data_IF_873704304006
#
_entry.id   IF_873704304006
#
_cell.length_a   1.000
_cell.length_b   1.000
_cell.length_c   1.000
_cell.angle_alpha   90.00
_cell.angle_beta   90.00
_cell.angle_gamma   90.00
#
_symmetry.space_group_name_H-M   'P 1'
#
loop_
_entity.id
_entity.type
_entity.pdbx_description
1 polymer ?
#
# COMPACT_ATOMS: atom_id res chain seq x y z
N UNK A 1 -16.25 11.16 -11.17
CA UNK A 1 -15.71 12.22 -10.43
C UNK A 1 -15.39 13.71 -11.18
N UNK A 2 -15.42 14.57 -10.54
CA UNK A 2 -14.68 15.98 -11.25
C UNK A 2 -13.59 15.76 -10.97
N UNK A 3 -13.03 15.81 -12.23
CA UNK A 3 -11.56 15.90 -12.46
C UNK A 3 -11.27 17.79 -12.78
N UNK A 4 -9.90 17.68 -11.94
CA UNK A 4 -9.49 19.27 -11.93
C UNK A 4 -8.34 19.26 -12.76
N UNK A 5 -9.34 18.96 -14.65
CA UNK A 5 -8.91 19.22 -15.75
C UNK A 5 -9.70 19.17 -16.58
N UNK A 6 -9.60 19.97 -17.58
CA UNK A 6 -10.53 19.76 -18.87
C UNK A 6 -9.83 18.45 -19.76
N UNK A 7 -10.99 18.02 -20.19
CA UNK A 7 -10.88 16.80 -21.09
C UNK A 7 -10.22 17.42 -22.37
N UNK A 8 -9.02 17.27 -22.72
CA UNK A 8 -8.63 17.34 -24.31
C UNK A 8 -8.40 15.58 -25.24
N UNK A 9 -9.34 16.12 -26.29
CA UNK A 9 -9.20 15.07 -27.17
C UNK A 9 -9.77 13.59 -26.52
N UNK A 10 -10.37 13.54 -25.47
CA UNK A 10 -11.19 12.04 -24.67
C UNK A 10 -9.87 11.74 -23.51
N UNK A 11 -8.46 12.66 -23.29
CA UNK A 11 -7.65 12.77 -22.61
C UNK A 11 -8.28 12.69 -21.03
N UNK A 12 -8.24 12.31 -19.88
CA UNK A 12 -8.10 12.66 -18.42
C UNK A 12 -6.85 13.48 -18.37
N UNK A 13 -6.98 15.23 -18.56
CA UNK A 13 -5.79 15.87 -17.88
C UNK A 13 -5.75 16.47 -16.95
N UNK A 14 -4.99 16.47 -15.77
CA UNK A 14 -4.67 17.09 -14.75
C UNK A 14 -3.45 17.77 -15.13
N UNK A 15 -3.52 19.41 -15.36
CA UNK A 15 -2.32 20.26 -15.20
C UNK A 15 -1.76 19.97 -14.20
N UNK A 16 -0.66 20.79 -13.60
CA UNK A 16 0.22 21.54 -12.63
C UNK A 16 -0.22 22.06 -12.01
N UNK A 17 -0.98 23.01 -12.73
CA UNK A 17 -1.55 24.21 -12.22
C UNK A 17 -3.14 23.82 -11.35
N UNK A 18 -3.95 23.45 -11.56
CA UNK A 18 -5.04 22.91 -11.74
C UNK A 18 -4.81 22.12 -10.38
N UNK A 19 -3.90 20.70 -10.08
CA UNK A 19 -3.69 20.51 -8.81
C UNK A 19 -2.90 21.20 -7.96
N UNK A 20 -1.93 22.06 -8.41
CA UNK A 20 -1.57 22.98 -7.44
C UNK A 20 -3.00 23.69 -6.47
N UNK A 21 -3.71 23.80 -7.41
CA UNK A 21 -4.77 24.89 -6.59
C UNK A 21 -5.97 23.49 -5.59
N UNK A 22 -5.90 22.45 -6.38
CA UNK A 22 -6.72 21.77 -5.63
C UNK A 22 -6.26 21.62 -4.07
N UNK A 23 -4.90 20.70 -4.08
CA UNK A 23 -4.10 20.15 -2.96
C UNK A 23 -4.36 21.55 -2.19
N UNK A 24 -3.89 22.91 -2.42
CA UNK A 24 -4.25 23.89 -1.61
C UNK A 24 -5.92 24.23 -1.01
N UNK A 25 -6.28 24.11 -2.04
CA UNK A 25 -7.95 24.16 -1.44
C UNK A 25 -8.15 22.82 -0.55
N UNK A 26 -7.91 21.86 -0.53
CA UNK A 26 -8.22 20.77 0.20
C UNK A 26 -7.37 20.88 1.85
N UNK A 27 -5.46 21.49 1.63
CA UNK A 27 -5.49 22.01 3.34
C UNK A 27 -5.88 23.01 3.89
N UNK A 28 -6.21 24.45 2.94
CA UNK A 28 -7.45 25.00 3.62
C UNK A 28 -8.52 24.50 4.49
N UNK A 29 -9.22 23.67 3.53
CA UNK A 29 -10.67 23.25 3.88
C UNK A 29 -10.69 21.85 5.04
N UNK A 30 -9.81 21.20 5.12
CA UNK A 30 -9.29 20.15 5.75
C UNK A 30 -8.63 20.55 6.76
N UNK A 31 -7.95 21.35 7.42
CA UNK A 31 -6.77 21.51 8.31
C UNK A 31 -6.33 19.98 9.46
N UNK A 32 -7.42 19.49 9.76
CA UNK A 32 -7.75 18.25 10.38
C UNK A 32 -6.96 17.46 10.12
N UNK A 33 -7.25 17.04 9.13
CA UNK A 33 -6.48 15.56 8.27
C UNK A 33 -5.38 15.90 7.24
N UNK A 34 -5.63 16.87 6.50
CA UNK A 34 -4.41 17.54 5.23
C UNK A 34 -3.79 18.28 6.30
N UNK A 35 -2.18 17.79 5.83
CA UNK A 35 -0.92 18.45 5.88
C UNK A 35 -0.18 18.52 4.12
N UNK A 36 -0.21 19.46 4.06
CA UNK A 36 0.77 19.62 2.36
C UNK A 36 1.99 20.54 2.61
N UNK A 37 2.93 19.94 1.69
CA UNK A 37 4.05 20.04 2.07
C UNK A 37 4.91 20.33 0.71
N UNK A 38 6.02 21.26 0.11
CA UNK A 38 6.87 20.85 -1.23
C UNK A 38 8.05 20.26 -0.19
N UNK A 39 8.58 18.96 -1.61
CA UNK A 39 9.15 17.86 -1.03
C UNK A 39 10.81 18.70 -2.19
N UNK A 40 10.04 19.27 -2.54
CA UNK A 40 11.38 20.22 -3.35
C UNK A 40 10.83 20.58 -4.90
N UNK A 41 11.32 20.49 -5.98
CA UNK A 41 11.08 21.49 -7.61
C UNK A 41 11.57 20.31 -8.47
N UNK A 42 10.60 20.39 -9.24
CA UNK A 42 11.05 19.68 -10.75
C UNK A 42 11.89 20.25 -11.13
N UNK A 43 12.66 20.04 -12.59
CA UNK A 43 13.76 20.43 -13.95
C UNK A 43 13.51 22.16 -13.58
N UNK A 44 12.23 22.23 -14.04
CA UNK A 44 11.80 23.84 -14.46
C UNK A 44 11.11 24.67 -13.47
N UNK A 45 11.42 24.08 -11.90
CA UNK A 45 10.84 24.79 -10.89
C UNK A 45 9.45 24.88 -10.26
N UNK A 46 8.73 23.98 -10.57
CA UNK A 46 7.64 23.60 -10.09
C UNK A 46 7.59 22.92 -8.63
N UNK A 47 6.84 23.46 -7.97
CA UNK A 47 6.85 22.55 -6.61
C UNK A 47 6.27 21.30 -6.96
N UNK A 48 6.89 20.06 -6.32
CA UNK A 48 6.69 18.74 -6.13
C UNK A 48 5.54 18.72 -4.62
N UNK A 49 4.08 18.37 -5.16
CA UNK A 49 3.31 18.85 -3.70
C UNK A 49 3.29 17.30 -3.00
N UNK A 50 3.26 17.07 -1.38
CA UNK A 50 3.16 16.20 -0.80
C UNK A 50 2.28 16.40 -0.23
N UNK A 51 0.66 15.96 -0.41
CA UNK A 51 -0.29 15.43 0.46
C UNK A 51 -0.20 14.44 1.38
N UNK A 52 -0.45 14.53 2.56
CA UNK A 52 -0.69 13.94 3.74
C UNK A 52 -1.74 13.57 4.58
N UNK A 53 -2.59 12.55 4.52
CA UNK A 53 -3.62 12.57 4.92
C UNK A 53 -3.20 11.35 6.81
N UNK A 54 -4.52 11.91 7.33
CA UNK A 54 -4.34 11.65 9.02
C UNK A 54 -4.92 12.12 9.62
N UNK A 55 -6.24 11.53 10.70
CA UNK A 55 -6.58 12.24 12.02
C UNK A 55 -5.49 12.86 13.08
N UNK A 56 -5.13 13.70 12.23
CA UNK A 56 -3.75 15.09 13.91
C UNK A 56 -4.56 14.67 15.15
N UNK A 57 -5.36 14.98 15.53
CA UNK A 57 -5.39 15.02 16.52
C UNK A 57 -4.85 13.74 17.48
N UNK A 58 -4.72 13.15 16.30
CA UNK A 58 -4.34 11.44 17.55
C UNK A 58 -2.93 10.85 16.80
N UNK A 59 -1.74 11.48 17.86
CA UNK A 59 -0.36 11.27 17.53
C UNK A 59 0.21 9.50 17.39
N UNK A 60 -1.09 9.18 18.04
CA UNK A 60 -0.89 7.76 18.01
C UNK A 60 -1.87 6.55 17.68
N UNK A 61 -2.25 5.36 17.61
CA UNK A 61 -3.46 4.72 17.34
C UNK A 61 -4.19 4.56 18.49
N UNK A 62 -4.90 3.89 18.44
CA UNK A 62 -5.72 3.74 20.34
C UNK A 62 -5.13 3.17 21.24
N UNK A 63 -4.42 2.53 20.30
CA UNK A 63 -3.37 0.90 21.42
C UNK A 63 -2.44 1.78 22.10
N UNK A 64 -2.12 3.07 21.59
CA UNK A 64 -0.76 3.57 21.70
C UNK A 64 0.44 3.47 21.00
N UNK A 65 0.06 2.52 19.74
CA UNK A 65 1.65 2.01 18.62
C UNK A 65 1.35 3.36 17.85
N UNK A 66 2.73 3.59 17.19
CA UNK A 66 2.95 4.29 15.76
C UNK A 66 1.35 4.10 15.08
N UNK A 67 0.96 5.18 14.01
CA UNK A 67 0.55 4.89 13.01
C UNK A 67 1.32 4.17 11.93
N UNK A 68 0.63 3.39 11.06
CA UNK A 68 0.90 3.05 9.62
C UNK A 68 1.20 3.47 8.76
N UNK A 69 2.66 3.46 8.11
CA UNK A 69 2.45 4.70 6.67
C UNK A 69 2.48 3.50 5.32
N UNK A 70 1.67 4.70 4.51
CA UNK A 70 1.46 4.09 3.43
C UNK A 70 2.07 5.49 2.33
N UNK A 71 3.22 4.86 1.49
CA UNK A 71 3.73 6.03 0.81
C UNK A 71 3.01 5.97 -0.90
N UNK A 72 2.64 6.36 -1.29
CA UNK A 72 1.87 6.39 -2.83
C UNK A 72 2.43 7.68 -3.57
N UNK A 73 3.12 7.33 -4.64
CA UNK A 73 3.39 8.14 -5.95
C UNK A 73 3.10 7.78 -7.33
N UNK A 74 2.72 9.34 -7.76
CA UNK A 74 2.16 9.14 -9.79
C UNK A 74 2.90 10.03 -10.10
N UNK A 75 2.58 9.77 -11.76
CA UNK A 75 3.31 10.80 -12.41
C UNK A 75 4.67 11.14 -12.49
N UNK A 76 5.28 9.47 -12.53
CA UNK A 76 6.63 9.85 -13.19
C UNK A 76 6.86 9.71 -14.58
N UNK A 77 5.99 9.31 -15.31
CA UNK A 77 6.14 9.85 -16.87
C UNK A 77 4.89 10.62 -16.86
N UNK A 78 5.00 11.81 -17.49
CA UNK A 78 4.05 13.31 -17.40
C UNK A 78 2.84 13.08 -18.51
N UNK A 79 3.29 12.04 -19.33
CA UNK A 79 2.09 11.91 -20.57
C UNK A 79 1.41 10.01 -19.55
N UNK A 80 1.22 9.46 -18.60
CA UNK A 80 0.64 8.65 -18.00
C UNK A 80 -0.10 9.20 -17.16
N UNK A 81 -1.13 9.94 -17.60
CA UNK A 81 -2.42 10.79 -17.35
C UNK A 81 -3.67 10.24 -16.08
N UNK A 82 -3.44 8.68 -15.95
CA UNK A 82 -4.16 8.12 -15.24
C UNK A 82 -3.60 7.49 -14.08
N UNK A 83 -2.21 7.08 -14.28
CA UNK A 83 -1.61 7.02 -12.82
C UNK A 83 -1.71 8.35 -11.50
N UNK A 84 -1.47 9.10 -12.31
CA UNK A 84 -1.38 10.95 -11.83
C UNK A 84 -2.81 10.86 -11.08
N UNK A 85 -4.28 10.10 -11.87
CA UNK A 85 -5.57 10.79 -11.78
C UNK A 85 -5.65 9.59 -10.72
N UNK A 86 -5.17 8.53 -10.82
CA UNK A 86 -5.60 7.68 -9.66
C UNK A 86 -4.76 7.60 -8.30
N UNK A 87 -3.93 8.51 -8.00
CA UNK A 87 -3.13 8.93 -6.71
C UNK A 87 -4.03 10.24 -6.03
N UNK A 88 -4.35 11.21 -7.23
CA UNK A 88 -5.40 12.11 -6.59
C UNK A 88 -6.60 11.16 -6.30
N UNK A 89 -7.56 10.47 -6.87
CA UNK A 89 -8.41 9.88 -6.69
C UNK A 89 -8.43 9.17 -5.18
N UNK A 90 -7.63 8.48 -5.22
CA UNK A 90 -7.07 7.84 -3.55
C UNK A 90 -6.90 8.93 -2.57
N UNK A 91 -6.65 10.21 -2.85
CA UNK A 91 -6.46 11.00 -1.87
C UNK A 91 -8.06 11.88 -1.65
N UNK A 92 -8.38 11.73 -2.39
CA UNK A 92 -10.16 12.86 -2.73
C UNK A 92 -10.85 12.15 -2.18
N UNK A 93 -10.66 10.68 -2.41
CA UNK A 93 -11.73 9.60 -1.43
C UNK A 93 -11.73 9.91 -0.27
N UNK A 94 -10.32 9.35 0.61
CA UNK A 94 -10.33 9.96 1.74
C UNK A 94 -11.14 11.06 2.56
N UNK A 95 -10.71 12.02 1.72
CA UNK A 95 -11.13 13.38 2.28
C UNK A 95 -12.61 13.72 2.42
N UNK A 96 -12.82 13.20 1.20
CA UNK A 96 -14.83 13.11 0.83
C UNK A 96 -15.31 12.39 2.13
N UNK A 97 -14.99 11.41 2.05
CA UNK A 97 -15.74 10.09 2.85
C UNK A 97 -14.98 10.54 4.15
N UNK A 98 -13.97 10.95 4.82
CA UNK A 98 -13.90 11.45 6.62
C UNK A 98 -15.31 13.05 6.52
N UNK A 99 -15.02 13.75 5.32
CA UNK A 99 -16.00 14.34 5.44
C UNK A 99 -17.31 14.19 5.98
N UNK A 100 -17.93 13.14 5.02
CA UNK A 100 -19.09 12.63 5.48
C UNK A 100 -18.82 11.76 6.52
N UNK A 101 -18.20 11.49 7.12
CA UNK A 101 -18.39 10.90 8.57
C UNK A 101 -18.55 9.44 8.49
N UNK A 102 -17.71 9.07 7.24
CA UNK A 102 -17.42 7.26 6.71
C UNK A 102 -16.46 6.24 7.82
N UNK A 103 -17.15 5.31 8.33
CA UNK A 103 -16.47 4.91 9.22
C UNK A 103 -14.80 3.95 8.76
N UNK A 104 -14.77 3.56 7.50
CA UNK A 104 -14.06 3.34 6.80
C UNK A 104 -12.60 4.20 6.93
N UNK A 105 -13.17 5.57 5.98
CA UNK A 105 -12.53 6.85 6.28
C UNK A 105 -11.56 7.09 7.61
N UNK A 106 -12.21 6.98 8.53
CA UNK A 106 -12.34 7.58 9.90
C UNK A 106 -11.74 6.11 10.45
N UNK A 107 -11.29 5.29 10.45
CA UNK A 107 -10.78 3.99 11.23
C UNK A 107 -9.11 3.93 10.27
N UNK A 108 -8.90 4.13 9.19
CA UNK A 108 -7.53 4.25 8.03
C UNK A 108 -7.25 5.66 8.83
N UNK A 109 -7.85 7.12 8.67
CA UNK A 109 -7.01 8.41 9.19
C UNK A 109 -6.66 8.02 10.20
N UNK A 110 -7.27 7.52 11.53
CA UNK A 110 -7.09 7.70 12.48
C UNK A 110 -6.01 6.41 13.52
N UNK A 111 -5.56 5.74 12.00
CA UNK A 111 -4.82 4.94 12.09
C UNK A 111 -3.47 4.46 11.09
N UNK A 112 -3.69 5.51 10.26
CA UNK A 112 -2.39 5.41 9.55
C UNK A 112 -2.18 6.97 8.83
N UNK A 113 -1.24 6.97 8.01
CA UNK A 113 -1.07 8.62 7.85
C UNK A 113 -0.50 8.04 5.81
N UNK A 114 -1.09 8.73 4.91
CA UNK A 114 -1.53 8.35 3.90
C UNK A 114 -0.28 9.50 3.34
N UNK A 115 0.87 9.43 2.76
CA UNK A 115 1.87 10.12 2.08
C UNK A 115 1.33 9.97 0.42
N UNK A 116 1.43 10.81 -0.32
CA UNK A 116 0.62 10.88 -1.62
C UNK A 116 1.49 11.83 -2.39
N UNK A 117 2.28 11.68 -3.15
CA UNK A 117 3.06 12.51 -4.42
C UNK A 117 2.33 12.54 -5.50
N UNK A 118 1.32 13.05 -5.65
CA UNK A 118 0.25 12.77 -6.72
C UNK A 118 0.88 13.08 -8.04
N UNK A 119 1.87 14.24 -8.26
CA UNK A 119 2.12 14.44 -9.49
C UNK A 119 4.07 14.75 -9.46
N UNK A 120 5.03 13.12 -9.67
CA UNK A 120 6.42 13.68 -9.58
C UNK A 120 7.08 14.63 -10.85
N UNK A 121 6.24 14.37 -11.99
CA UNK A 121 6.92 15.04 -13.36
C UNK A 121 6.06 16.20 -13.66
N UNK A 122 5.97 17.42 -13.12
CA UNK A 122 5.22 18.34 -13.95
C UNK A 122 5.26 18.95 -14.97
N UNK A 123 6.92 18.97 -15.26
CA UNK A 123 7.09 18.84 -16.41
C UNK A 123 7.17 18.28 -17.61
N UNK A 124 6.62 17.22 -17.10
CA UNK A 124 6.53 16.43 -18.29
C UNK A 124 5.09 15.63 -18.35
N UNK A 125 4.28 16.08 -17.22
CA UNK A 125 3.01 16.09 -17.87
C UNK A 125 2.95 17.73 -18.31
N UNK A 126 3.07 19.02 -17.82
CA UNK A 126 2.71 19.80 -18.92
C UNK A 126 2.87 19.91 -20.26
N UNK A 127 3.79 19.03 -20.72
CA UNK A 127 4.77 19.30 -21.67
C UNK A 127 3.99 17.72 -22.86
N UNK A 128 2.90 17.02 -22.16
CA UNK A 128 2.88 15.39 -22.77
C UNK A 128 3.65 14.36 -23.29
N UNK A 129 4.72 14.60 -21.87
CA UNK A 129 6.02 13.91 -22.48
C UNK A 129 5.95 12.64 -21.27
N UNK A 130 6.69 11.47 -21.43
CA UNK A 130 7.16 10.32 -20.74
C UNK A 130 8.06 11.21 -19.61
N UNK A 131 9.57 11.89 -20.49
CA UNK A 131 10.25 12.42 -19.60
C UNK A 131 10.08 13.81 -19.01
N UNK A 132 11.17 14.08 -17.72
CA UNK A 132 11.16 15.46 -17.79
C UNK A 132 11.83 16.26 -18.79
N UNK A 133 11.58 17.61 -18.65
CA UNK A 133 12.52 18.52 -19.90
C UNK A 133 13.73 18.91 -19.96
N UNK A 134 14.86 17.98 -18.58
CA UNK A 134 16.05 17.74 -18.88
C UNK A 134 16.89 17.41 -20.13
N UNK A 135 16.66 18.42 -20.79
CA UNK A 135 16.77 17.72 -22.32
C UNK A 135 18.45 17.57 -23.00
N UNK A 136 18.40 16.16 -22.65
CA UNK A 136 20.08 15.87 -22.97
C UNK A 136 20.22 15.38 -24.65
N UNK A 137 21.14 15.25 -25.36
CA UNK A 137 21.67 14.67 -26.13
C UNK A 137 21.39 13.08 -26.22
N UNK A 138 20.19 12.40 -25.63
CA UNK A 138 20.26 10.93 -25.80
C UNK A 138 20.56 10.16 -26.68
N UNK A 139 21.48 9.40 -27.53
CA UNK A 139 20.88 8.70 -28.61
C UNK A 139 20.00 7.47 -28.49
N UNK A 140 18.76 8.16 -29.08
CA UNK A 140 17.36 7.33 -29.57
C UNK A 140 17.05 5.99 -30.30
N UNK A 141 17.82 5.18 -29.92
CA UNK A 141 17.84 3.81 -30.95
C UNK A 141 16.47 3.97 -32.15
N UNK A 142 15.61 4.60 -31.95
CA UNK A 142 14.79 4.22 -32.88
C UNK A 142 14.70 5.40 -34.17
N UNK A 143 15.02 6.60 -33.95
CA UNK A 143 15.68 7.84 -34.52
C UNK A 143 17.20 7.34 -35.05
N UNK A 144 17.07 8.16 -36.78
CA UNK A 144 18.22 8.16 -36.94
C UNK A 144 19.36 9.07 -36.72
N UNK A 145 18.70 10.13 -36.06
CA UNK A 145 19.46 11.42 -35.39
C UNK A 145 19.42 11.43 -34.09
N UNK A 146 20.26 12.20 -33.55
CA UNK A 146 19.89 11.93 -31.83
C UNK A 146 18.54 13.48 -31.88
N UNK A 147 17.85 13.01 -31.37
CA UNK A 147 16.85 13.88 -30.76
C UNK A 147 16.96 14.13 -29.23
N UNK A 148 16.86 15.90 -29.02
CA UNK A 148 16.87 15.90 -27.55
C UNK A 148 15.80 15.32 -26.88
N UNK A 149 16.20 14.55 -25.90
CA UNK A 149 14.83 13.92 -24.86
C UNK A 149 15.05 14.26 -23.53
N UNK A 150 14.25 14.37 -22.70
CA UNK A 150 14.40 14.27 -21.39
C UNK A 150 14.77 13.32 -20.74
N UNK A 151 15.23 12.62 -19.19
CA UNK A 151 15.45 12.08 -18.59
C UNK A 151 14.36 10.85 -17.83
N UNK A 152 14.39 9.99 -17.93
CA UNK A 152 13.05 8.95 -17.87
C UNK A 152 13.19 8.69 -15.88
N UNK A 153 12.35 9.33 -15.26
CA UNK A 153 12.59 9.38 -13.75
C UNK A 153 12.50 8.27 -13.51
N UNK A 154 12.01 7.31 -13.64
CA UNK A 154 11.67 5.71 -13.32
C UNK A 154 12.58 5.20 -14.20
N UNK A 155 14.10 5.43 -14.70
CA UNK A 155 15.37 5.33 -14.49
C UNK A 155 16.15 5.45 -14.21
N UNK A 156 16.03 6.24 -12.89
CA UNK A 156 16.56 7.48 -12.47
C UNK A 156 17.05 7.04 -11.27
N UNK A 157 17.30 5.62 -10.35
CA UNK A 157 17.08 5.35 -9.11
C UNK A 157 18.27 4.52 -9.00
N UNK A 158 18.88 4.62 -7.93
CA UNK A 158 20.27 3.53 -7.50
C UNK A 158 19.58 2.37 -7.08
N UNK A 159 18.94 1.88 -7.62
CA UNK A 159 18.96 0.59 -7.58
C UNK A 159 19.37 0.00 -9.11
N UNK A 160 20.51 -0.43 -9.16
CA UNK A 160 21.33 -1.46 -10.23
C UNK A 160 21.24 -0.39 -11.64
N UNK A 161 21.14 0.91 -11.36
CA UNK A 161 21.50 1.96 -12.59
C UNK A 161 22.52 1.77 -13.39
N UNK A 162 23.78 1.24 -12.37
CA UNK A 162 24.80 1.10 -14.10
C UNK A 162 24.46 -0.51 -14.54
N UNK A 163 23.75 -1.06 -14.64
CA UNK A 163 23.50 -2.13 -15.43
C UNK A 163 22.29 -1.96 -16.11
N UNK A 164 21.68 -0.38 -15.97
CA UNK A 164 20.80 -0.04 -17.20
C UNK A 164 22.17 1.00 -18.11
N UNK A 165 21.71 0.24 -19.65
CA UNK A 165 22.46 0.41 -20.63
C UNK A 165 22.58 1.87 -21.04
N UNK A 166 23.71 2.95 -21.33
CA UNK A 166 23.21 4.09 -21.66
C UNK A 166 22.65 4.18 -22.76
N UNK A 167 22.54 3.04 -23.54
CA UNK A 167 21.96 2.97 -24.80
C UNK A 167 20.43 2.44 -24.89
N UNK A 168 20.08 2.75 -23.40
CA UNK A 168 18.61 1.71 -23.47
C UNK A 168 17.68 3.34 -23.54
N UNK A 169 16.05 3.14 -24.48
CA UNK A 169 15.90 4.18 -25.51
C UNK A 169 15.08 5.21 -24.37
N UNK A 170 14.73 4.72 -22.95
CA UNK A 170 14.46 5.49 -21.76
C UNK A 170 15.28 6.62 -21.06
N UNK A 171 16.43 7.02 -21.71
CA UNK A 171 17.18 7.75 -21.10
C UNK A 171 17.69 7.94 -19.31
N UNK A 172 18.29 7.02 -19.18
CA UNK A 172 18.37 7.14 -17.83
C UNK A 172 19.46 7.94 -16.23
N UNK A 173 19.85 9.11 -17.20
CA UNK A 173 20.27 10.44 -16.94
C UNK A 173 22.18 9.99 -16.85
N UNK A 174 22.46 11.07 -16.55
CA UNK A 174 24.40 10.92 -16.24
C UNK A 174 24.95 10.30 -15.06
N UNK A 175 23.71 9.95 -13.96
CA UNK A 175 23.77 9.08 -13.15
C UNK A 175 22.58 8.72 -12.24
N UNK A 176 22.84 8.03 -11.36
CA UNK A 176 21.46 8.13 -10.41
C UNK A 176 21.34 8.72 -9.67
N UNK A 177 19.80 9.17 -9.64
CA UNK A 177 19.52 10.65 -8.46
C UNK A 177 20.09 11.99 -9.39
N UNK A 178 20.12 11.83 -10.95
CA UNK A 178 20.83 13.23 -11.53
C UNK A 178 19.55 14.25 -11.67
N UNK A 179 18.71 13.77 -11.64
CA UNK A 179 17.42 15.01 -12.12
C UNK A 179 16.80 15.20 -10.55
N UNK A 180 16.17 16.29 -10.41
CA UNK A 180 16.16 17.04 -9.02
C UNK A 180 14.69 16.68 -8.63
N UNK A 181 14.14 15.63 -9.33
CA UNK A 181 12.48 15.43 -8.85
C UNK A 181 12.81 13.87 -8.40
N UNK A 182 13.63 13.27 -8.81
CA UNK A 182 13.98 11.50 -8.42
C UNK A 182 15.08 12.18 -7.11
N UNK A 183 15.71 12.97 -6.88
CA UNK A 183 16.69 12.96 -5.85
C UNK A 183 15.41 13.63 -4.68
N UNK A 184 14.17 14.70 -5.05
CA UNK A 184 13.35 14.68 -3.92
C UNK A 184 13.00 14.05 -3.21
N UNK A 185 12.27 12.61 -4.20
CA UNK A 185 11.70 11.46 -4.00
C UNK A 185 12.61 10.69 -3.04
N UNK A 186 13.84 10.07 -3.40
CA UNK A 186 14.06 9.76 -2.79
C UNK A 186 14.75 10.35 -1.25
N UNK A 187 14.84 11.45 -1.22
CA UNK A 187 15.23 12.31 -0.17
C UNK A 187 14.34 11.78 1.15
N UNK A 188 12.80 12.01 0.50
CA UNK A 188 11.57 11.81 1.68
C UNK A 188 11.30 10.41 1.93
N UNK A 189 11.70 9.21 0.77
CA UNK A 189 11.63 8.07 1.01
C UNK A 189 12.58 7.97 2.32
N UNK A 190 13.89 8.41 2.26
CA UNK A 190 14.73 8.42 3.17
C UNK A 190 14.50 8.87 5.08
N UNK A 191 14.22 9.92 4.34
CA UNK A 191 14.11 10.64 5.58
C UNK A 191 12.91 11.39 6.17
N UNK A 192 11.89 10.50 5.68
CA UNK A 192 10.16 11.12 6.03
C UNK A 192 9.61 9.76 6.25
N UNK A 193 9.32 8.80 5.46
CA UNK A 193 8.45 7.24 4.91
C UNK A 193 9.27 6.74 5.17
N UNK A 194 10.71 6.30 5.92
CA UNK A 194 11.52 5.44 6.01
C UNK A 194 11.25 4.09 6.24
N UNK A 195 10.23 4.32 7.36
CA UNK A 195 9.34 3.07 7.77
C UNK A 195 8.27 2.82 7.45
N UNK A 196 7.99 3.16 6.10
CA UNK A 196 6.44 2.82 5.01
C UNK A 196 5.97 1.36 4.97
N UNK A 197 5.06 0.73 5.57
CA UNK A 197 4.46 -0.33 5.39
C UNK A 197 4.26 -0.78 3.94
N UNK A 198 3.65 0.20 3.40
CA UNK A 198 3.71 -0.50 1.85
C UNK A 198 3.82 1.10 0.68
N UNK A 199 4.40 0.73 -0.24
CA UNK A 199 4.44 1.92 -1.43
C UNK A 199 4.07 1.28 -2.38
N UNK A 200 3.37 2.37 -3.01
CA UNK A 200 2.54 1.83 -4.14
C UNK A 200 3.09 3.47 -5.33
N UNK A 201 3.47 2.79 -6.43
CA UNK A 201 3.91 4.08 -7.74
C UNK A 201 3.12 3.91 -8.73
N UNK A 202 2.06 4.86 -8.88
CA UNK A 202 1.51 4.75 -9.79
C UNK A 202 1.38 5.03 -11.23
N UNK A 203 1.51 4.06 -12.21
CA UNK A 203 1.82 4.03 -13.62
C UNK A 203 0.56 4.24 -14.74
N UNK A 204 0.81 4.19 -16.04
CA UNK A 204 -0.15 3.83 -16.86
C UNK A 204 0.56 3.27 -18.50
N UNK A 205 -0.17 2.28 -19.09
CA UNK A 205 0.44 1.82 -19.96
C UNK A 205 0.48 0.08 -20.27
N UNK A 206 -0.13 -0.56 -19.22
CA UNK A 206 -0.76 -1.63 -19.32
C UNK A 206 -1.45 -1.83 -18.65
N UNK A 207 -2.79 -2.87 -17.81
CA UNK A 207 -3.56 -3.00 -16.68
C UNK A 207 -3.09 -4.45 -16.17
N UNK A 208 -2.15 -3.78 -14.80
CA UNK A 208 -1.03 -4.68 -14.00
C UNK A 208 -1.06 -4.14 -12.75
N UNK A 209 -0.94 -5.01 -11.75
CA UNK A 209 -0.25 -4.41 -10.78
C UNK A 209 1.31 -5.47 -10.62
N UNK A 210 2.22 -4.68 -10.71
CA UNK A 210 3.72 -5.42 -10.60
C UNK A 210 4.44 -5.76 -9.20
N UNK A 211 5.36 -6.46 -9.02
CA UNK A 211 6.09 -6.44 -7.51
C UNK A 211 7.27 -6.56 -8.55
N UNK A 212 8.49 -6.44 -7.05
CA UNK A 212 9.84 -6.61 -7.92
C UNK A 212 10.29 -8.00 -8.13
N UNK A 213 11.13 -8.62 -8.90
CA UNK A 213 12.08 -7.57 -9.19
C UNK A 213 11.75 -7.19 -11.06
N UNK A 214 12.29 -5.82 -11.22
CA UNK A 214 11.76 -5.31 -12.57
C UNK A 214 13.29 -6.11 -13.14
N UNK A 215 14.83 -6.02 -12.63
CA UNK A 215 15.73 -6.13 -13.04
C UNK A 215 15.25 -7.78 -13.69
N UNK A 216 15.36 -8.59 -12.41
CA UNK A 216 15.44 -10.30 -12.60
C UNK A 216 13.98 -11.12 -12.43
N UNK A 217 13.63 -12.17 -13.32
CA UNK A 217 12.63 -12.71 -13.12
C UNK A 217 12.57 -13.63 -12.04
N UNK A 218 13.27 -14.00 -11.08
CA UNK A 218 13.34 -14.42 -9.94
C UNK A 218 12.12 -13.45 -8.61
N UNK A 219 11.68 -14.51 -7.75
CA UNK A 219 10.89 -13.96 -7.19
C UNK A 219 11.90 -13.49 -6.26
N UNK A 220 10.74 -11.99 -5.38
CA UNK A 220 11.46 -11.51 -4.68
C UNK A 220 11.27 -12.18 -2.84
N UNK A 221 12.63 -12.14 -1.92
CA UNK A 221 12.19 -12.79 -0.79
C UNK A 221 10.42 -12.68 -0.20
N UNK A 222 10.13 -11.94 -0.16
CA UNK A 222 8.58 -11.63 0.39
C UNK A 222 7.67 -11.91 -0.74
N UNK A 223 8.17 -12.68 -1.63
CA UNK A 223 7.03 -13.58 -2.93
C UNK A 223 5.40 -14.16 -1.78
N UNK A 224 5.49 -14.38 -0.75
CA UNK A 224 4.54 -15.09 -0.27
C UNK A 224 3.44 -13.80 0.24
N UNK A 225 4.09 -12.72 0.54
CA UNK A 225 3.38 -11.63 1.09
C UNK A 225 2.64 -11.19 -0.54
N UNK A 226 3.28 -10.91 -1.36
CA UNK A 226 2.39 -10.15 -2.85
C UNK A 226 1.56 -11.39 -3.32
N UNK A 227 2.13 -12.78 -3.28
CA UNK A 227 0.91 -13.77 -3.64
C UNK A 227 -0.09 -13.63 -2.72
N UNK A 228 -0.09 -13.33 -1.13
CA UNK A 228 -1.15 -13.58 -0.80
C UNK A 228 -2.01 -12.50 -1.02
N UNK A 229 -1.33 -11.25 -1.17
CA UNK A 229 -1.96 -10.00 -1.52
C UNK A 229 -3.16 -10.42 -2.88
N UNK A 230 -2.39 -10.75 -3.79
CA UNK A 230 -2.94 -11.73 -5.19
C UNK A 230 -4.23 -12.29 -5.11
N UNK A 231 -4.15 -13.13 -4.08
CA UNK A 231 -5.09 -14.46 -3.84
C UNK A 231 -6.20 -13.77 -3.23
N UNK A 232 -6.07 -12.41 -2.39
CA UNK A 232 -7.23 -11.95 -1.85
C UNK A 232 -7.51 -11.04 -2.74
N UNK A 233 -6.41 -9.78 -3.17
CA UNK A 233 -7.64 -9.04 -4.55
C UNK A 233 -8.75 -10.05 -4.90
N UNK A 234 -7.95 -11.21 -6.00
CA UNK A 234 -8.92 -11.84 -6.73
C UNK A 234 -10.01 -12.66 -5.86
N UNK A 235 -10.15 -12.73 -4.78
CA UNK A 235 -11.39 -13.06 -4.22
C UNK A 235 -12.57 -12.61 -4.45
N UNK A 236 -12.19 -11.28 -4.95
CA UNK A 236 -14.04 -10.70 -5.11
C UNK A 236 -13.52 -9.15 -5.06
N UNK A 237 -12.34 -8.63 -4.98
CA UNK A 237 -12.36 -6.96 -5.32
C UNK A 237 -11.42 -6.78 -6.76
N UNK A 238 -11.04 -7.43 -7.95
CA UNK A 238 -10.59 -7.00 -9.14
C UNK A 238 -9.83 -8.59 -9.74
N UNK A 239 -9.79 -8.70 -10.56
CA UNK A 239 -9.17 -9.54 -11.68
C UNK A 239 -7.64 -9.14 -12.42
N UNK A 240 -7.23 -7.85 -11.67
CA UNK A 240 -6.49 -7.05 -12.34
C UNK A 240 -4.62 -8.23 -12.34
N UNK A 241 -4.48 -8.30 -13.30
CA UNK A 241 -3.19 -9.60 -13.17
C UNK A 241 -1.84 -8.75 -12.09
N UNK A 242 -1.79 -9.77 -11.44
CA UNK A 242 -0.41 -9.32 -9.91
C UNK A 242 0.60 -9.92 -10.30
N UNK A 243 1.76 -9.71 -10.52
CA UNK A 243 3.03 -10.75 -11.29
C UNK A 243 4.26 -9.78 -10.83
N UNK A 244 5.65 -10.60 -11.19
CA UNK A 244 6.67 -10.05 -11.30
C UNK A 244 7.00 -9.13 -12.05
N UNK A 245 7.66 -8.02 -11.68
CA UNK A 245 7.39 -6.94 -13.00
C UNK A 245 8.37 -7.38 -14.78
N UNK A 246 9.51 -8.26 -14.08
CA UNK A 246 10.32 -8.83 -15.04
C UNK A 246 9.37 -9.69 -16.29
N UNK A 247 8.76 -10.33 -15.53
CA UNK A 247 8.09 -11.45 -16.28
C UNK A 247 6.62 -11.12 -16.42
N UNK A 248 6.29 -9.97 -15.71
CA UNK A 248 4.61 -9.46 -16.14
C UNK A 248 4.53 -8.68 -17.56
N UNK A 249 5.89 -7.41 -17.68
CA UNK A 249 6.27 -6.60 -18.37
C UNK A 249 7.42 -6.58 -19.35
N UNK A 250 8.60 -6.23 -18.85
CA UNK A 250 9.90 -6.59 -19.42
C UNK A 250 10.57 -6.25 -18.34
N UNK A 251 12.31 -7.07 -18.44
CA UNK A 251 13.25 -6.76 -17.74
C UNK A 251 13.38 -4.71 -17.90
N UNK A 252 14.01 -4.59 -16.43
CA UNK A 252 13.86 -3.14 -16.19
C UNK A 252 15.16 -3.00 -15.22
N UNK A 253 15.53 -1.67 -15.10
CA UNK A 253 16.48 -1.06 -13.55
C UNK A 253 16.34 0.19 -13.54
N UNK A 254 16.91 0.71 -12.04
CA UNK A 254 16.82 2.41 -11.83
C UNK A 254 15.22 2.62 -11.57
N UNK A 255 14.47 1.68 -11.33
CA UNK A 255 13.31 2.04 -10.77
C UNK A 255 12.90 2.24 -9.66
N UNK A 256 12.04 3.42 -9.11
CA UNK A 256 11.49 3.72 -7.88
C UNK A 256 10.65 2.36 -7.11
N UNK A 257 10.24 1.86 -8.19
CA UNK A 257 9.97 0.23 -7.44
C UNK A 257 10.66 -0.57 -6.52
N UNK A 258 11.61 -0.94 -7.64
CA UNK A 258 13.02 -1.64 -7.40
C UNK A 258 13.78 -0.87 -6.00
N UNK A 259 13.99 0.40 -6.01
CA UNK A 259 14.48 0.85 -4.83
C UNK A 259 13.83 1.02 -4.05
N UNK A 260 12.61 1.18 -3.94
CA UNK A 260 11.45 1.21 -2.87
C UNK A 260 11.79 -0.46 -2.10
N UNK A 261 11.62 -1.26 -2.88
CA UNK A 261 11.87 -2.65 -2.38
C UNK A 261 13.39 -3.28 -1.99
N UNK A 262 14.46 -2.39 -2.87
CA UNK A 262 15.64 -3.45 -2.39
C UNK A 262 16.30 -2.11 -1.78
N UNK A 263 16.14 -0.95 -1.91
CA UNK A 263 16.95 -0.07 -0.69
C UNK A 263 16.47 0.26 0.07
N UNK A 264 15.10 0.82 0.58
CA UNK A 264 14.39 1.06 1.80
C UNK A 264 13.55 0.02 1.90
N UNK A 265 13.36 -1.40 1.80
CA UNK A 265 12.37 -2.35 2.57
C UNK A 265 10.95 -2.15 2.47
N UNK A 266 10.69 -1.42 1.44
CA UNK A 266 9.20 -1.58 1.25
C UNK A 266 8.82 -2.01 0.87
N UNK A 267 7.29 -3.14 1.31
CA UNK A 267 6.97 -4.08 0.13
C UNK A 267 6.38 -2.75 -0.94
N UNK A 268 6.29 -3.59 -2.08
CA UNK A 268 6.23 -2.17 -3.45
C UNK A 268 5.69 -2.79 -4.43
N UNK A 269 4.42 -1.98 -4.76
CA UNK A 269 3.87 -2.26 -6.13
C UNK A 269 4.26 -1.11 -7.15
N UNK A 270 4.20 -1.46 -8.33
CA UNK A 270 3.99 0.03 -9.56
C UNK A 270 2.42 -0.93 -9.78
N UNK A 271 1.74 0.11 -10.14
CA UNK A 271 0.10 -0.15 -10.41
C UNK A 271 0.12 0.75 -11.69
N UNK A 272 -0.15 0.07 -12.68
CA UNK A 272 -0.32 0.15 -14.06
C UNK A 272 -1.84 0.32 -14.29
N UNK A 273 -2.36 1.32 -14.66
CA UNK A 273 -3.95 2.11 -14.57
C UNK A 273 -4.49 1.41 -16.17
N UNK A 274 -4.02 1.56 -16.83
CA UNK A 274 -4.49 0.96 -18.02
C UNK A 274 -3.61 0.32 -19.42
N UNK A 275 -4.28 -0.25 -20.21
CA UNK A 275 -3.58 -0.88 -21.58
C UNK A 275 -3.64 0.12 -22.66
N UNK A 276 -4.86 0.69 -22.73
CA UNK A 276 -4.83 2.09 -23.95
C UNK A 276 -4.15 3.58 -23.24
N UNK A 277 -2.97 3.43 -22.96
CA UNK A 277 -2.45 4.69 -22.12
C UNK A 277 -2.46 6.34 -22.67
N UNK A 278 -3.24 6.41 -23.77
CA UNK A 278 -2.99 7.37 -24.43
C UNK A 278 -4.29 7.95 -25.27
N UNK A 279 -4.95 7.35 -25.15
CA UNK A 279 -6.38 7.28 -25.63
C UNK A 279 -7.36 6.11 -24.51
N UNK A 280 -7.83 6.83 -23.45
CA UNK A 280 -8.60 5.71 -22.23
C UNK A 280 -9.95 5.90 -23.04
N UNK A 281 -10.42 5.41 -23.39
CA UNK A 281 -11.94 5.11 -24.12
C UNK A 281 -13.14 6.19 -24.13
N UNK A 282 -14.19 6.22 -22.98
CA UNK A 282 -15.09 7.01 -23.16
C UNK A 282 -14.77 7.37 -21.44
N UNK A 283 -15.13 8.59 -21.01
CA UNK A 283 -15.32 9.22 -19.69
C UNK A 283 -15.75 7.83 -18.58
N UNK A 284 -16.81 7.44 -19.56
CA UNK A 284 -17.48 6.15 -18.69
C UNK A 284 -16.78 5.27 -18.09
N UNK A 285 -16.01 4.81 -19.47
CA UNK A 285 -14.92 3.60 -19.04
C UNK A 285 -13.94 3.73 -18.58
N UNK A 286 -13.29 4.98 -18.61
CA UNK A 286 -11.85 5.75 -17.31
C UNK A 286 -12.42 5.63 -16.12
N UNK A 287 -13.72 6.07 -16.03
CA UNK A 287 -14.40 5.90 -14.54
C UNK A 287 -14.99 4.88 -13.84
N UNK A 288 -15.11 3.92 -14.41
CA UNK A 288 -15.36 2.09 -14.05
C UNK A 288 -13.87 1.67 -13.68
N UNK A 289 -12.88 2.18 -14.76
CA UNK A 289 -11.53 1.43 -14.23
C UNK A 289 -10.86 1.83 -13.29
N UNK A 290 -11.33 3.41 -13.19
CA UNK A 290 -10.68 4.15 -11.84
C UNK A 290 -11.34 3.45 -10.56
N UNK A 291 -12.31 3.09 -10.74
CA UNK A 291 -13.21 3.10 -9.33
C UNK A 291 -12.78 1.85 -8.98
N UNK A 292 -13.05 0.89 -10.11
CA UNK A 292 -12.13 -0.93 -9.94
C UNK A 292 -10.92 -0.75 -9.01
N UNK A 293 -9.63 -0.01 -9.59
CA UNK A 293 -8.65 0.42 -9.25
C UNK A 293 -8.26 1.21 -7.69
N UNK A 294 -9.19 1.95 -7.62
CA UNK A 294 -9.52 2.61 -6.09
C UNK A 294 -10.01 1.65 -4.78
N UNK A 295 -10.96 0.40 -5.36
CA UNK A 295 -11.27 -0.47 -4.63
C UNK A 295 -10.07 -1.32 -4.38
N UNK A 296 -9.26 -1.61 -5.06
CA UNK A 296 -7.97 -1.86 -5.09
C UNK A 296 -7.14 -1.67 -3.75
N UNK A 297 -6.55 0.00 -4.43
CA UNK A 297 -5.87 0.75 -3.61
C UNK A 297 -6.48 0.87 -1.67
N UNK A 298 -7.74 1.06 -1.89
CA UNK A 298 -8.65 1.17 -0.94
C UNK A 298 -8.32 -0.38 0.22
N UNK A 299 -8.40 -1.12 -0.50
CA UNK A 299 -8.48 -2.81 -0.04
C UNK A 299 -6.75 -2.97 0.37
N UNK A 300 -5.87 -2.66 -0.02
CA UNK A 300 -4.39 -2.47 0.25
C UNK A 300 -4.14 -1.51 1.82
N UNK A 301 -4.63 -0.04 1.36
CA UNK A 301 -4.73 0.85 2.58
C UNK A 301 -4.91 0.62 4.21
N UNK A 302 -6.50 -0.39 3.41
CA UNK A 302 -7.60 -0.96 4.59
C UNK A 302 -6.68 -1.66 5.40
N UNK A 303 -6.15 -2.78 4.78
CA UNK A 303 -4.87 -3.99 5.13
C UNK A 303 -3.83 -3.35 5.50
N UNK A 304 -3.22 -2.57 5.45
CA UNK A 304 -1.84 -2.14 5.81
C UNK A 304 -0.80 -2.49 6.97
N UNK A 305 -2.21 -2.75 7.92
CA UNK A 305 -1.21 -3.52 8.95
C UNK A 305 -0.59 -5.06 9.06
N UNK A 306 -1.47 -5.71 7.95
CA UNK A 306 -1.13 -7.17 8.09
C UNK A 306 0.14 -6.79 6.90
N UNK A 307 0.41 -5.99 6.22
CA UNK A 307 1.85 -6.36 5.31
C UNK A 307 3.32 -6.80 5.79
N UNK A 308 3.38 -6.30 7.56
CA UNK A 308 3.99 -6.98 8.15
C UNK A 308 4.11 -7.32 9.18
N UNK A 309 5.12 -7.86 9.47
CA UNK A 309 5.24 -9.29 10.81
C UNK A 309 4.33 -8.07 11.89
N UNK A 310 3.06 -8.99 12.37
CA UNK A 310 2.40 -8.29 13.72
C UNK A 310 1.94 -9.18 15.12
N UNK A 311 3.01 -9.23 16.42
CA UNK A 311 3.24 -10.14 17.10
C UNK A 311 2.52 -9.53 17.94
N UNK A 312 1.71 -10.55 18.55
CA UNK A 312 0.33 -10.92 19.94
C UNK A 312 0.45 -11.71 20.68
N UNK A 313 1.10 -11.69 21.97
CA UNK A 313 1.51 -12.39 23.16
C UNK A 313 -0.11 -12.82 23.34
N UNK A 314 -0.56 -14.24 23.13
CA UNK A 314 -1.62 -14.96 23.66
C UNK A 314 -1.68 -15.29 24.49
N UNK A 315 -0.94 -16.21 25.44
CA UNK A 315 -0.69 -16.54 26.34
C UNK A 315 0.76 -16.58 27.12
N UNK A 316 0.63 -16.55 28.77
CA UNK A 316 1.74 -16.41 28.99
C UNK A 316 1.94 -16.98 30.91
N UNK A 317 2.75 -18.00 30.75
CA UNK A 317 3.06 -17.88 32.58
C UNK A 317 4.48 -18.22 32.53
N UNK A 318 5.17 -18.04 33.77
CA UNK A 318 5.90 -18.17 34.65
C UNK A 318 6.01 -19.74 35.57
N UNK A 319 6.79 -20.98 35.60
CA UNK A 319 6.76 -21.78 36.15
C UNK A 319 8.46 -21.84 36.89
N UNK A 320 8.72 -21.89 38.24
CA UNK A 320 9.96 -22.51 38.31
C UNK A 320 11.37 -21.63 37.36
N UNK A 321 11.03 -20.24 37.20
CA UNK A 321 12.01 -19.66 36.61
C UNK A 321 12.21 -19.93 35.23
N UNK A 322 10.78 -20.64 34.60
CA UNK A 322 10.87 -20.82 33.21
C UNK A 322 9.41 -19.80 32.68
N UNK A 323 9.87 -19.16 31.05
CA UNK A 323 9.11 -18.44 30.88
C UNK A 323 8.30 -19.15 29.87
N UNK A 324 6.76 -19.41 29.65
CA UNK A 324 6.80 -20.07 28.63
C UNK A 324 5.96 -18.99 28.08
N UNK A 325 5.31 -18.83 27.01
CA UNK A 325 4.78 -18.10 25.93
C UNK A 325 4.21 -18.12 24.33
N UNK A 326 3.03 -17.90 24.26
CA UNK A 326 2.92 -18.46 22.82
C UNK A 326 3.18 -17.15 22.05
N UNK A 327 2.98 -16.65 21.20
CA UNK A 327 2.96 -15.35 20.21
C UNK A 327 2.18 -16.44 19.25
N UNK A 328 1.72 -15.17 18.61
CA UNK A 328 0.66 -14.99 17.39
C UNK A 328 1.03 -14.15 16.28
N UNK A 329 1.84 -14.36 15.44
CA UNK A 329 2.02 -13.29 13.98
C UNK A 329 0.73 -13.50 13.13
N UNK A 330 -0.10 -12.15 13.57
CA UNK A 330 -1.43 -12.09 12.59
C UNK A 330 -0.87 -11.38 11.31
N UNK A 331 0.23 -10.98 11.10
CA UNK A 331 0.75 -10.53 10.08
C UNK A 331 1.14 -11.86 8.75
N UNK A 332 1.48 -10.88 7.55
CA UNK A 332 1.91 -11.71 6.34
C UNK A 332 3.16 -11.57 5.96
N UNK A 333 4.14 -11.13 7.20
CA UNK A 333 5.74 -11.07 6.81
C UNK A 333 6.19 -11.93 7.74
N UNK A 334 6.99 -12.90 7.65
CA UNK A 334 7.65 -13.85 9.17
C UNK A 334 8.81 -12.74 10.27
N UNK A 335 8.91 -12.73 10.88
CA UNK A 335 10.25 -12.37 11.97
C UNK A 335 11.13 -13.26 12.05
N UNK A 336 12.41 -12.97 12.10
CA UNK A 336 13.27 -14.30 12.41
C UNK A 336 14.18 -14.02 14.16
N UNK A 337 13.81 -12.54 14.37
CA UNK A 337 14.66 -11.92 15.62
C UNK A 337 13.99 -11.56 16.56
N UNK A 338 12.73 -12.10 16.78
CA UNK A 338 11.88 -11.58 18.06
C UNK A 338 12.17 -12.32 19.36
N UNK A 339 12.13 -11.45 20.40
CA UNK A 339 12.45 -12.01 21.67
C UNK A 339 11.57 -11.02 22.52
N UNK A 340 10.94 -11.92 23.87
CA UNK A 340 10.18 -11.28 24.72
C UNK A 340 11.37 -10.50 25.70
N UNK A 341 11.58 -9.78 26.20
CA UNK A 341 11.79 -8.62 26.98
C UNK A 341 11.39 -8.33 28.20
N UNK A 342 12.00 -8.28 29.20
CA UNK A 342 11.67 -8.18 30.77
C UNK A 342 12.44 -6.33 31.35
N UNK A 343 11.94 -5.41 31.33
CA UNK A 343 13.04 -4.21 31.14
C UNK A 343 12.59 -3.26 32.48
N UNK A 344 13.27 -2.04 32.97
CA UNK A 344 13.13 -1.40 33.90
C UNK A 344 14.00 -0.30 33.24
N UNK A 345 12.62 0.58 32.58
CA UNK A 345 13.19 1.67 31.99
C UNK A 345 14.08 1.46 30.76
N UNK A 346 14.93 1.42 30.19
CA UNK A 346 15.42 1.50 28.92
C UNK A 346 16.48 -0.16 29.54
N UNK A 347 16.14 0.02 30.61
CA UNK A 347 17.49 -1.38 30.43
C UNK A 347 16.64 -2.79 30.59
N UNK A 348 17.38 -3.75 29.66
CA UNK A 348 16.52 -4.89 29.70
C UNK A 348 17.24 -5.67 30.91
N UNK A 349 16.64 -6.23 31.69
CA UNK A 349 16.82 -6.99 32.74
C UNK A 349 16.98 -8.22 32.35
N UNK A 350 16.62 -8.81 31.75
CA UNK A 350 16.23 -10.39 30.98
C UNK A 350 15.57 -10.11 30.09
N UNK A 351 16.02 -11.83 28.79
CA UNK A 351 15.45 -11.52 27.56
C UNK A 351 15.60 -12.92 27.18
N UNK A 352 14.73 -12.95 26.43
CA UNK A 352 14.43 -14.69 25.84
C UNK A 352 15.44 -14.82 24.78
N UNK A 353 15.62 -16.38 24.63
CA UNK A 353 16.25 -16.60 23.53
C UNK A 353 15.61 -16.30 22.04
N UNK A 354 16.48 -16.20 21.44
CA UNK A 354 15.87 -15.29 19.67
C UNK A 354 14.60 -16.21 19.42
N UNK A 355 13.65 -16.08 18.74
CA UNK A 355 12.96 -17.13 18.20
C UNK A 355 12.40 -16.38 16.68
N UNK A 356 12.21 -17.26 15.88
CA UNK A 356 11.16 -17.31 14.44
C UNK A 356 9.54 -17.34 14.83
N UNK A 357 8.99 -16.42 14.24
CA UNK A 357 7.49 -16.04 14.17
C UNK A 357 7.08 -15.53 12.98
N UNK A 358 6.82 -16.81 11.96
CA UNK A 358 6.70 -17.31 10.51
C UNK A 358 5.03 -16.31 10.36
N UNK A 359 4.40 -16.33 9.35
CA UNK A 359 3.50 -15.55 8.66
C UNK A 359 2.42 -16.21 9.29
N UNK A 360 1.16 -15.64 9.78
CA UNK A 360 0.19 -15.78 9.65
C UNK A 360 -0.11 -17.02 11.03
N UNK A 361 0.88 -17.53 11.73
CA UNK A 361 1.40 -18.53 12.36
C UNK A 361 1.20 -18.31 14.33
N UNK A 362 1.39 -19.30 14.94
CA UNK A 362 1.42 -19.36 16.41
C UNK A 362 2.95 -20.35 16.38
N UNK A 363 3.62 -19.24 17.41
CA UNK A 363 5.16 -20.11 17.96
C UNK A 363 4.78 -19.90 19.47
N UNK A 364 5.39 -20.74 20.39
CA UNK A 364 5.18 -21.11 21.37
C UNK A 364 6.76 -21.49 21.79
N UNK A 365 7.35 -20.19 22.46
CA UNK A 365 8.78 -20.07 23.45
C UNK A 365 8.61 -20.46 24.84
N UNK A 366 9.66 -21.34 24.80
CA UNK A 366 9.76 -22.13 26.45
C UNK A 366 11.11 -21.22 26.87
N UNK A 367 11.96 -20.29 28.19
CA UNK A 367 13.10 -20.10 27.93
C UNK A 367 13.11 -19.81 29.72
N UNK A 368 14.46 -20.22 30.38
CA UNK A 368 14.64 -20.20 31.36
C UNK A 368 15.46 -18.69 32.29
N UNK A 369 15.70 -19.09 33.61
CA UNK A 369 16.62 -17.81 34.06
C UNK A 369 15.27 -16.71 34.50
N UNK A 370 14.55 -16.87 34.39
CA UNK A 370 13.70 -15.51 34.77
C UNK A 370 13.74 -15.30 36.31
N UNK A 371 14.61 -14.21 37.24
CA UNK A 371 14.57 -14.64 38.03
C UNK A 371 14.18 -12.95 38.68
N UNK A 372 13.18 -11.89 38.28
CA UNK A 372 13.26 -10.58 38.36
C UNK A 372 12.06 -10.04 38.90
N UNK A 373 12.08 -9.03 39.31
CA UNK A 373 10.93 -8.12 40.07
C UNK A 373 11.00 -7.08 39.34
N UNK A 374 9.32 -6.24 39.40
CA UNK A 374 9.53 -4.61 39.12
C UNK A 374 9.86 -4.06 38.25
N UNK A 375 10.04 -5.09 37.05
CA UNK A 375 9.66 -4.30 35.70
C UNK A 375 8.87 -4.56 34.94
N UNK A 376 8.66 -4.32 33.61
CA UNK A 376 7.35 -4.16 32.54
C UNK A 376 8.38 -4.99 31.87
N UNK A 377 7.30 -5.63 30.70
CA UNK A 377 7.15 -6.57 29.52
C UNK A 377 7.33 -6.08 28.25
N UNK A 378 8.29 -6.57 27.52
CA UNK A 378 8.32 -5.88 26.06
C UNK A 378 8.35 -7.41 25.04
N UNK A 379 7.66 -6.83 23.81
CA UNK A 379 7.70 -7.91 22.73
C UNK A 379 8.75 -6.79 21.87
N UNK A 380 9.98 -7.12 21.19
CA UNK A 380 10.92 -6.89 20.44
C UNK A 380 11.05 -8.02 19.12
N UNK A 381 10.52 -7.24 17.97
CA UNK A 381 10.61 -8.03 16.75
C UNK A 381 11.22 -7.12 15.33
N UNK A 382 11.48 -7.49 14.87
CA UNK A 382 11.60 -7.16 13.12
C UNK A 382 10.09 -7.09 12.50
N UNK A 383 9.85 -5.89 12.39
CA UNK A 383 8.26 -5.21 11.12
C UNK A 383 8.29 -6.27 10.05
N UNK A 384 10.04 -5.91 9.36
CA UNK A 384 9.96 -6.51 8.48
C UNK A 384 11.38 -7.51 7.68
N UNK A 385 11.85 -8.32 7.31
CA UNK A 385 12.80 -8.90 6.57
C UNK A 385 12.74 -7.86 5.19
N UNK A 386 13.84 -7.11 5.26
CA UNK A 386 14.45 -6.46 4.65
C UNK A 386 15.98 -6.47 3.88
N UNK A 387 15.87 -6.80 2.27
CA UNK A 387 17.00 -7.20 1.81
C UNK A 387 18.30 -6.53 1.98
N UNK A 388 18.30 -5.19 2.31
CA UNK A 388 19.12 -4.24 2.83
C UNK A 388 19.15 -4.25 4.23
N UNK A 389 20.10 -3.67 4.52
CA UNK A 389 21.02 -3.83 5.87
C UNK A 389 19.83 -3.28 7.12
N UNK A 390 19.00 -2.56 6.59
CA UNK A 390 17.90 -2.02 7.62
C UNK A 390 16.66 -2.21 7.96
N UNK A 391 17.05 -2.75 9.03
CA UNK A 391 15.68 -3.65 9.46
C UNK A 391 15.11 -2.80 10.50
N UNK A 392 13.59 -2.76 10.24
CA UNK A 392 12.74 -1.92 11.19
C UNK A 392 12.30 -3.22 11.80
N UNK A 393 12.75 -2.30 13.61
CA UNK A 393 12.17 -3.53 14.67
C UNK A 393 11.14 -2.47 15.38
N UNK A 394 10.26 -3.46 16.20
CA UNK A 394 9.06 -3.13 16.27
C UNK A 394 9.33 -3.33 17.84
N UNK A 395 8.83 -2.12 19.02
CA UNK A 395 8.92 -3.19 20.35
C UNK A 395 7.09 -2.72 20.99
N UNK A 396 6.77 -3.76 21.73
CA UNK A 396 5.24 -3.73 21.88
C UNK A 396 5.64 -3.79 23.80
N UNK A 397 5.13 -2.94 24.09
CA UNK A 397 4.84 -3.08 25.89
C UNK A 397 3.38 -4.38 26.40
N UNK A 398 3.97 -4.60 26.82
CA UNK A 398 3.20 -5.86 27.65
C UNK A 398 2.58 -5.65 29.44
N UNK A 399 1.56 -4.72 29.70
CA UNK A 399 0.76 -5.24 31.19
C UNK A 399 0.28 -6.47 31.32
N UNK A 400 1.22 -6.60 32.42
CA UNK A 400 0.63 -8.28 33.07
C UNK A 400 -0.38 -8.22 34.11
N UNK A 401 -1.36 -7.54 33.45
CA UNK A 401 -2.77 -7.96 33.90
C UNK A 401 -3.47 -9.02 33.46
N UNK A 402 -3.75 -10.28 34.04
CA UNK A 402 -3.65 -11.31 33.95
C UNK A 402 -5.63 -11.15 33.48
N UNK A 403 -6.41 -10.47 33.56
CA UNK A 403 -7.39 -9.88 33.07
C UNK A 403 -7.29 -9.27 31.35
N UNK A 404 -6.39 -8.46 30.87
CA UNK A 404 -6.63 -7.95 29.92
C UNK A 404 -5.93 -8.27 28.50
N UNK A 405 -5.55 -9.68 28.75
CA UNK A 405 -5.48 -10.16 27.50
C UNK A 405 -6.74 -10.95 26.30
N UNK A 406 -7.78 -11.04 27.30
CA UNK A 406 -9.05 -11.97 26.67
C UNK A 406 -9.45 -10.19 26.10
N UNK A 407 -9.54 -9.10 26.34
CA UNK A 407 -10.32 -8.04 26.65
C UNK A 407 -9.47 -7.19 24.93
N UNK A 408 -8.19 -7.34 24.57
CA UNK A 408 -7.75 -6.73 23.36
C UNK A 408 -8.14 -7.93 22.00
N UNK A 409 -7.85 -9.43 22.85
CA UNK A 409 -8.07 -10.58 22.21
C UNK A 409 -9.91 -10.28 21.72
N UNK A 410 -10.63 -10.03 22.27
CA UNK A 410 -11.98 -9.59 22.03
C UNK A 410 -12.49 -8.27 21.21
N UNK A 411 -11.23 -7.67 21.03
CA UNK A 411 -11.63 -6.54 20.21
C UNK A 411 -11.22 -6.71 19.14
N UNK A 412 -9.94 -7.29 19.12
CA UNK A 412 -9.19 -8.03 17.82
C UNK A 412 -10.48 -9.19 17.15
N UNK A 413 -10.63 -9.83 18.06
CA UNK A 413 -11.78 -11.15 17.06
C UNK A 413 -12.85 -10.53 17.51
N UNK A 414 -13.75 -9.20 17.47
CA UNK A 414 -14.71 -8.67 17.20
C UNK A 414 -14.46 -8.11 15.86
N UNK A 415 -13.44 -7.49 15.26
CA UNK A 415 -12.86 -7.02 14.00
C UNK A 415 -12.94 -8.50 13.09
N UNK A 416 -12.37 -9.37 13.75
CA UNK A 416 -11.90 -10.68 12.82
C UNK A 416 -13.76 -11.64 12.84
N UNK A 417 -14.29 -11.13 13.55
CA UNK A 417 -15.83 -11.55 13.29
C UNK A 417 -16.57 -10.94 12.71
N UNK A 418 -16.29 -9.04 12.04
CA UNK A 418 -16.77 -8.55 11.72
C UNK A 418 -16.56 -8.68 10.35
N UNK A 419 -15.54 -9.32 10.23
CA UNK A 419 -14.84 -9.33 8.91
C UNK A 419 -14.88 -10.77 8.50
N UNK A 420 -15.14 -11.56 9.22
CA UNK A 420 -15.61 -13.09 8.80
C UNK A 420 -17.19 -13.36 9.55
N UNK A 421 -17.94 -11.86 9.19
CA UNK A 421 -19.22 -12.62 9.88
C UNK A 421 -20.74 -12.45 8.74
N UNK A 422 -20.43 -11.89 7.74
CA UNK A 422 -20.29 -11.50 6.75
C UNK A 422 -20.76 -12.83 5.79
N UNK A 423 -19.87 -13.40 5.57
CA UNK A 423 -20.34 -14.97 5.38
C UNK A 423 -20.97 -15.85 5.80
N UNK A 424 -20.83 -15.62 7.36
CA UNK A 424 -21.46 -16.71 8.33
C UNK A 424 -23.30 -16.07 8.49
N UNK A 425 -23.32 -14.70 8.80
CA UNK A 425 -24.53 -13.97 8.77
C UNK A 425 -25.30 -14.60 7.10
N UNK A 426 -24.89 -14.80 5.87
CA UNK A 426 -25.41 -15.30 4.61
C UNK A 426 -26.25 -16.25 4.66
N UNK A 427 -24.76 -17.42 5.27
CA UNK A 427 -25.12 -18.59 5.08
C UNK A 427 -26.03 -19.61 6.22
N UNK A 428 -25.60 -18.41 7.76
CA UNK A 428 -27.27 -18.58 8.57
C UNK A 428 -28.38 -17.78 8.44
N UNK A 429 -28.57 -17.01 7.51
CA UNK A 429 -29.62 -16.30 6.15
C UNK A 429 -30.22 -17.36 5.08
N UNK A 430 -29.63 -18.49 4.71
CA UNK A 430 -30.02 -18.99 3.75
C UNK A 430 -30.23 -20.59 4.36
N UNK A 431 -29.55 -20.82 5.76
CA UNK A 431 -30.00 -21.81 6.33
C UNK A 431 -31.56 -21.44 6.66
N UNK A 432 -32.06 -20.22 7.41
CA UNK A 432 -33.25 -20.27 8.12
C UNK A 432 -33.94 -19.85 7.13
N UNK A 433 -33.87 -19.39 5.70
CA UNK A 433 -34.66 -19.13 4.70
C UNK A 433 -35.13 -20.38 3.97
N UNK A 434 -33.90 -21.88 3.79
CA UNK A 434 -34.52 -22.79 3.31
C UNK A 434 -35.03 -24.01 4.72
N UNK A 435 -35.60 -23.22 5.81
CA UNK A 435 -36.02 -24.30 6.89
C UNK A 435 -37.66 -23.98 6.83
N UNK A 436 -38.42 -22.66 6.04
CA UNK A 436 -39.41 -22.39 6.08
C UNK A 436 -40.37 -22.63 4.74
N UNK A 437 -40.13 -23.44 3.76
CA UNK A 437 -41.16 -23.98 3.26
C UNK A 437 -41.59 -25.16 3.88
N UNK A 438 -42.45 -24.82 3.99
CA UNK A 438 -43.90 -25.90 4.70
C UNK A 438 -44.29 -26.49 3.49
N UNK A 439 -44.01 -28.15 3.30
CA UNK A 439 -44.81 -28.84 2.26
C UNK A 439 -46.01 -28.27 1.73
N UNK A 440 -46.64 -27.85 0.55
CA UNK A 440 -47.76 -27.53 -0.02
C UNK A 440 -48.42 -28.64 -0.12
N UNK A 441 -49.85 -29.23 0.51
CA UNK A 441 -50.51 -30.46 0.18
C UNK A 441 -51.16 -30.28 -0.92
N UNK A 442 -50.89 -31.35 -1.78
CA UNK A 442 -51.57 -31.71 -2.84
C UNK A 442 -52.91 -32.41 -2.58
N UNK A 443 -53.98 -31.83 -3.09
CA UNK A 443 -55.26 -32.02 -2.62
C UNK A 443 -56.39 -30.98 -3.20
N UNK A 444 -56.57 -30.82 -4.03
CA UNK A 444 -57.70 -30.34 -4.83
C UNK A 444 -57.81 -30.15 -5.84
N UNK A 445 -58.23 -31.30 -6.79
CA UNK A 445 -58.60 -31.16 -7.91
C UNK A 445 -59.89 -30.16 -8.57
N UNK A 446 -59.50 -29.14 -9.51
CA UNK A 446 -60.99 -28.92 -10.82
C UNK A 446 -60.31 -28.07 -11.49
N UNK A 447 -60.72 -28.79 -13.04
CA UNK A 447 -59.83 -28.60 -14.06
C UNK A 447 -61.03 -27.25 -14.97
N UNK A 448 -60.36 -26.44 -15.39
CA UNK A 448 -60.78 -25.72 -16.06
C UNK A 448 -60.14 -25.31 -17.93
N UNK A 449 -61.45 -25.59 -18.19
CA UNK A 449 -60.95 -25.65 -20.42
C UNK A 449 -60.39 -24.88 -20.68
N UNK A 450 -60.04 -24.56 -21.74
CA UNK A 450 -59.58 -24.77 -22.96
C UNK A 450 -60.42 -23.72 -23.95
N UNK A 451 -60.55 -22.23 -23.80
CA UNK A 451 -60.87 -21.40 -24.95
C UNK A 451 -59.77 -21.12 -26.12
N UNK A 452 -59.34 -21.30 -27.30
CA UNK A 452 -58.98 -21.38 -28.33
C UNK A 452 -59.72 -19.74 -28.58
N UNK A 453 -59.55 -18.18 -29.08
CA UNK A 453 -60.03 -17.98 -29.71
C UNK A 453 -58.89 -16.75 -30.64
N UNK A 454 -58.53 -16.94 -31.54
CA UNK A 454 -57.98 -16.09 -33.09
C UNK A 454 -57.11 -15.24 -32.46
#
# INVERSE_FOLDING_TARGET
PNWPGEPVDNHIYMSWAALTQEVNDWSNDNPDIVQLSSIGQSFLGKELWMVVLSDWAMETKSDGTAKEIIYIDGGHHGNEYLGTALAWLTAKWYINEWNAQNEEAIDVLQSTELHILIMLNPDGNDADTRHNLNLTTAANPFVSEPVPTGIDLNRNYDHFWDDCSPSDPFAPGGSAFSEPETRANANYMNNVVQDADLYVTMHTGVWIMLYPWGKWPQQPPDWELFHGIREEVHAGISDIPIQNANQGLYPNCGTSRDYGYGVMGFPTFTFETDDDQFLPGTFEDVNERLDEELDVMRYLINNIWYWRARLVVESFSIDDEVVTFTVNNMGRASTQNATLQYIDGDKVLWESDNFTANATSKTTVKTGGFDYEGGEWRLSYQKRVVHSSQWVNESVSLSPSTTSFLSQSIETLVWVLQAGAVPLFVVAFAFWWSREEKPFDLDDEEPLEAELIE
#
